data_IF_820037442927
#
_entry.id   IF_820037442927
#
_cell.length_a   1.000
_cell.length_b   1.000
_cell.length_c   1.000
_cell.angle_alpha   90.00
_cell.angle_beta   90.00
_cell.angle_gamma   90.00
#
_symmetry.space_group_name_H-M   'P 1'
#
loop_
_entity.id
_entity.type
_entity.pdbx_description
1 polymer ?
#
# COMPACT_ATOMS: atom_id res chain seq x y z
N UNK A 1 27.54 -0.02 18.56
CA UNK A 1 26.78 -0.84 18.13
C UNK A 1 25.55 -1.09 18.52
N UNK A 2 25.35 -1.03 19.81
CA UNK A 2 24.16 -1.99 20.68
C UNK A 2 23.14 -0.69 20.30
N UNK A 3 23.79 0.94 20.04
CA UNK A 3 23.02 1.70 20.23
C UNK A 3 22.12 1.47 18.77
N UNK A 4 22.97 1.49 17.71
CA UNK A 4 22.31 1.88 16.39
C UNK A 4 21.30 0.31 15.79
N UNK A 5 21.43 -0.64 16.69
CA UNK A 5 20.56 -1.64 16.39
C UNK A 5 19.26 -1.71 16.48
N UNK A 6 19.10 -0.89 18.06
CA UNK A 6 17.87 -0.26 19.00
C UNK A 6 17.08 0.56 17.97
N UNK A 7 17.63 1.72 17.45
CA UNK A 7 17.35 2.71 16.39
C UNK A 7 16.67 2.20 15.61
N UNK A 8 17.89 0.84 14.90
CA UNK A 8 16.77 0.54 13.67
C UNK A 8 15.45 -0.24 13.70
N UNK A 9 15.51 -0.57 15.23
CA UNK A 9 14.36 -1.72 15.59
C UNK A 9 13.49 -1.08 16.01
N UNK A 10 12.93 -0.22 16.22
CA UNK A 10 12.22 1.38 17.13
C UNK A 10 12.00 2.03 15.24
N UNK A 11 12.74 2.20 14.25
CA UNK A 11 12.47 2.96 12.90
C UNK A 11 11.60 2.09 11.95
N UNK A 12 12.33 0.44 11.92
CA UNK A 12 11.09 -0.53 11.48
C UNK A 12 10.14 -0.51 12.29
N UNK A 13 9.79 -0.76 13.34
CA UNK A 13 8.05 -0.78 13.95
C UNK A 13 7.49 0.12 13.73
N UNK A 14 7.99 1.80 13.88
CA UNK A 14 7.14 2.86 13.17
C UNK A 14 6.49 2.63 12.24
N UNK A 15 7.68 2.24 11.00
CA UNK A 15 7.56 2.26 9.99
C UNK A 15 6.72 1.22 9.62
N UNK A 16 6.59 -0.08 9.90
CA UNK A 16 5.76 -0.80 9.51
C UNK A 16 4.06 -0.42 10.30
N UNK A 17 3.98 -0.21 11.07
CA UNK A 17 2.77 0.29 12.17
C UNK A 17 2.02 1.65 10.95
N UNK A 18 3.16 2.12 10.28
CA UNK A 18 2.76 3.42 9.68
C UNK A 18 2.41 2.99 7.90
N UNK A 19 3.18 2.19 7.62
CA UNK A 19 2.78 1.57 6.67
C UNK A 19 1.48 0.94 6.36
N UNK A 20 1.42 -0.70 7.02
CA UNK A 20 -0.13 -0.97 7.42
C UNK A 20 -1.01 0.17 7.44
N UNK A 21 -1.36 1.20 8.13
CA UNK A 21 -1.98 2.31 8.47
C UNK A 21 -2.27 3.31 7.18
N UNK A 22 -1.39 2.91 6.49
CA UNK A 22 -1.33 3.62 4.99
C UNK A 22 -2.43 2.59 4.04
N UNK A 23 -1.58 1.35 4.06
CA UNK A 23 -1.90 0.19 3.00
C UNK A 23 -3.63 0.14 3.23
N UNK A 24 -3.83 -0.07 4.20
CA UNK A 24 -5.20 -0.45 4.80
C UNK A 24 -6.48 1.02 4.81
N UNK A 25 -5.59 2.22 4.70
CA UNK A 25 -6.55 3.37 5.32
C UNK A 25 -6.80 3.61 3.44
N UNK A 26 -5.91 3.59 2.06
CA UNK A 26 -6.53 3.16 0.70
C UNK A 26 -6.73 1.95 -0.24
N UNK A 27 -6.59 0.96 0.95
CA UNK A 27 -7.55 -0.04 -0.05
C UNK A 27 -8.89 -0.27 0.61
N UNK A 28 -8.99 -0.70 1.97
CA UNK A 28 -10.27 -0.74 2.81
C UNK A 28 -10.67 0.00 3.18
N UNK A 29 -10.25 1.47 3.37
CA UNK A 29 -10.31 2.93 4.55
C UNK A 29 -11.21 3.42 3.00
N UNK A 30 -11.08 3.33 1.54
CA UNK A 30 -11.78 3.78 0.25
C UNK A 30 -13.29 3.23 0.22
N UNK A 31 -13.68 2.37 1.11
CA UNK A 31 -15.42 1.59 1.59
C UNK A 31 -15.86 2.87 2.42
N UNK A 32 -15.14 3.25 3.33
CA UNK A 32 -16.09 4.58 4.42
C UNK A 32 -15.99 5.67 3.97
N UNK A 33 -14.69 5.93 3.31
CA UNK A 33 -14.02 7.21 3.06
C UNK A 33 -14.20 8.42 1.77
N UNK A 34 -14.80 8.52 1.75
CA UNK A 34 -14.81 9.72 0.15
C UNK A 34 -13.36 10.54 0.24
N UNK A 35 -12.78 10.76 -0.83
CA UNK A 35 -12.35 11.79 -1.30
C UNK A 35 -12.69 12.36 -2.19
N UNK A 36 -13.06 14.20 -2.28
CA UNK A 36 -13.61 15.28 -3.20
C UNK A 36 -12.74 15.12 -4.28
N UNK A 37 -13.44 14.81 -5.69
CA UNK A 37 -12.45 14.66 -7.03
C UNK A 37 -11.89 13.36 -7.44
N UNK A 38 -11.97 12.27 -6.13
CA UNK A 38 -11.07 11.05 -6.48
C UNK A 38 -11.57 10.06 -6.62
N UNK A 39 -12.67 10.04 -5.51
CA UNK A 39 -13.72 8.96 -5.38
C UNK A 39 -15.03 8.85 -4.45
N UNK A 40 -15.98 8.51 -4.61
CA UNK A 40 -16.78 7.88 -3.45
C UNK A 40 -16.60 6.34 -2.43
N UNK A 41 -16.97 6.68 -1.75
CA UNK A 41 -17.18 5.62 -0.88
C UNK A 41 -17.90 4.54 -1.66
N UNK A 42 -19.61 4.93 -1.27
CA UNK A 42 -20.59 4.89 -1.92
C UNK A 42 -20.56 3.40 -3.22
N UNK A 43 -19.46 4.02 -4.05
CA UNK A 43 -18.69 3.28 -4.80
C UNK A 43 -17.93 1.85 -4.53
N UNK A 44 -17.80 1.82 -3.52
CA UNK A 44 -17.02 0.47 -3.55
C UNK A 44 -17.88 -0.10 -1.93
N UNK A 45 -19.09 0.24 -2.18
CA UNK A 45 -20.04 -1.14 -1.10
C UNK A 45 -20.31 -2.14 -1.94
N UNK A 46 -19.51 -2.86 -2.57
CA UNK A 46 -20.16 -3.81 -3.29
C UNK A 46 -19.30 -5.45 -3.17
N UNK A 47 -19.87 -6.44 -3.55
CA UNK A 47 -18.65 -7.96 -3.58
C UNK A 47 -18.39 -8.24 -5.08
N UNK A 48 -17.52 -7.96 -5.72
CA UNK A 48 -17.41 -8.27 -7.14
C UNK A 48 -15.90 -8.78 -7.48
N UNK A 49 -15.54 -9.65 -8.01
CA UNK A 49 -14.15 -10.18 -8.30
C UNK A 49 -13.90 -10.12 -10.01
N UNK A 50 -12.86 -9.43 -10.02
CA UNK A 50 -12.08 -8.34 -11.31
C UNK A 50 -10.95 -9.90 -11.80
N UNK A 51 -11.18 -10.49 -12.68
CA UNK A 51 -10.10 -11.15 -12.90
C UNK A 51 -9.34 -11.05 -14.04
N UNK A 52 -9.50 -9.88 -14.88
CA UNK A 52 -9.28 -9.41 -16.13
C UNK A 52 -8.41 -8.02 -15.55
N UNK A 53 -6.75 -8.63 -15.67
CA UNK A 53 -5.50 -7.40 -15.18
C UNK A 53 -5.69 -6.55 -16.08
N UNK A 54 -6.56 -6.04 -17.40
CA UNK A 54 -6.69 -4.97 -17.98
C UNK A 54 -8.05 -4.06 -17.66
N UNK A 55 -8.87 -5.16 -16.97
CA UNK A 55 -10.35 -4.36 -16.52
C UNK A 55 -10.20 -3.06 -16.36
N UNK A 56 -9.42 -2.59 -15.43
CA UNK A 56 -9.25 -1.07 -15.62
C UNK A 56 -9.22 -0.37 -16.47
N UNK A 57 -8.19 -0.98 -17.16
CA UNK A 57 -7.96 0.01 -18.43
C UNK A 57 -9.08 -0.53 -19.56
N UNK A 58 -9.48 -1.17 -19.57
CA UNK A 58 -11.04 -1.57 -21.13
C UNK A 58 -12.12 -0.89 -20.19
N UNK A 59 -12.05 -0.73 -18.79
CA UNK A 59 -13.78 0.15 -18.52
C UNK A 59 -13.34 1.32 -17.73
N UNK A 60 -12.18 2.09 -18.19
CA UNK A 60 -12.01 3.58 -18.07
C UNK A 60 -12.82 4.20 -18.10
N UNK A 61 -13.42 4.87 -16.48
CA UNK A 61 -14.66 5.79 -16.92
C UNK A 61 -13.91 7.10 -17.06
N UNK A 62 -12.56 7.55 -16.37
CA UNK A 62 -11.69 8.62 -16.95
C UNK A 62 -10.64 8.43 -17.34
N UNK A 63 -9.90 9.25 -18.32
CA UNK A 63 -8.41 8.85 -18.58
C UNK A 63 -7.06 8.45 -17.43
N UNK A 64 -7.32 9.03 -16.69
CA UNK A 64 -6.32 8.88 -15.95
C UNK A 64 -6.73 8.17 -14.76
N UNK A 65 -7.83 7.48 -14.36
CA UNK A 65 -8.06 6.95 -13.16
C UNK A 65 -7.27 5.18 -13.45
N UNK A 66 -7.51 4.76 -14.54
CA UNK A 66 -6.10 3.74 -14.21
C UNK A 66 -4.62 3.44 -14.35
N UNK A 67 -4.26 4.66 -14.85
CA UNK A 67 -2.41 5.20 -14.13
C UNK A 67 -2.66 5.32 -12.47
N UNK A 68 -3.73 6.08 -12.13
CA UNK A 68 -3.53 6.37 -11.00
C UNK A 68 -3.84 4.75 -10.17
N UNK A 69 -4.61 4.00 -11.00
CA UNK A 69 -4.63 2.72 -10.09
C UNK A 69 -3.43 1.58 -10.10
N UNK A 70 -2.71 2.11 -11.46
CA UNK A 70 -1.53 1.57 -11.10
C UNK A 70 -0.37 1.99 -10.34
N UNK A 71 -0.15 2.98 -10.72
CA UNK A 71 1.14 3.56 -9.97
C UNK A 71 0.79 4.00 -8.23
N UNK A 72 -0.52 3.87 -7.82
CA UNK A 72 -1.07 4.12 -6.41
C UNK A 72 -0.89 3.10 -5.87
N UNK A 73 -1.33 1.46 -6.64
CA UNK A 73 -1.04 0.09 -6.05
C UNK A 73 0.62 0.24 -5.74
N UNK A 74 1.45 0.38 -7.14
CA UNK A 74 3.06 -0.24 -6.94
C UNK A 74 2.90 0.88 -5.75
N UNK A 75 2.86 2.05 -5.57
CA UNK A 75 3.74 3.20 -4.49
C UNK A 75 3.23 2.67 -3.22
N UNK A 76 1.64 2.38 -2.84
CA UNK A 76 1.44 1.84 -1.62
C UNK A 76 2.14 0.63 -1.19
N UNK A 77 2.67 -0.04 -1.97
CA UNK A 77 2.86 -1.48 -1.53
C UNK A 77 4.79 -1.63 -1.57
N UNK A 78 5.65 -0.22 -2.44
CA UNK A 78 7.35 -0.38 -2.09
C UNK A 78 7.60 -0.17 -0.35
N UNK A 79 7.19 0.76 0.34
CA UNK A 79 7.37 0.68 1.35
C UNK A 79 7.25 -0.50 2.62
N UNK A 80 6.11 -1.68 1.85
CA UNK A 80 5.32 -2.91 2.35
C UNK A 80 6.99 -3.23 2.25
N UNK A 81 7.30 -3.80 0.75
CA UNK A 81 8.59 -4.28 0.27
C UNK A 81 9.73 -3.65 1.39
N UNK A 82 10.03 -2.63 1.11
CA UNK A 82 11.07 -2.22 2.23
C UNK A 82 11.49 -2.47 3.15
N UNK A 83 9.54 -2.79 4.22
CA UNK A 83 9.92 -2.81 5.63
C UNK A 83 10.26 -4.13 5.93
N UNK A 84 9.37 -5.20 5.03
CA UNK A 84 9.33 -6.73 5.21
C UNK A 84 10.79 -7.64 4.49
N UNK A 85 11.83 -6.77 4.03
CA UNK A 85 12.96 -6.96 3.68
C UNK A 85 13.98 -7.24 5.26
N UNK A 86 14.22 -8.74 4.80
CA UNK A 86 14.99 -9.33 6.17
C UNK A 86 16.37 -10.13 5.19
N UNK A 87 17.03 -9.67 4.33
CA UNK A 87 18.17 -10.52 3.53
C UNK A 87 17.25 -11.19 1.91
N UNK A 88 16.30 -11.04 2.06
CA UNK A 88 15.81 -11.71 0.56
C UNK A 88 14.89 -11.15 -0.13
N UNK A 89 14.55 -10.32 -0.89
CA UNK A 89 14.11 -10.14 -1.82
C UNK A 89 12.41 -10.74 -2.03
N UNK A 90 12.71 -11.89 -2.35
CA UNK A 90 11.70 -13.36 -2.31
C UNK A 90 10.91 -13.10 -1.02
N UNK A 91 11.34 -13.89 -0.19
CA UNK A 91 10.70 -13.44 1.03
C UNK A 91 9.78 -12.18 1.31
N UNK A 92 10.07 -11.11 1.21
CA UNK A 92 9.43 -9.86 0.95
C UNK A 92 8.63 -9.78 0.05
N UNK A 93 8.39 -10.40 -1.34
CA UNK A 93 7.95 -10.19 -2.23
C UNK A 93 6.66 -10.73 -1.90
N UNK A 94 6.89 -12.21 -1.30
CA UNK A 94 5.66 -13.20 -0.72
C UNK A 94 5.26 -12.69 0.50
N UNK A 95 5.67 -11.99 1.06
CA UNK A 95 4.88 -11.13 2.31
C UNK A 95 3.96 -10.07 1.69
N UNK A 96 4.56 -9.41 0.82
CA UNK A 96 3.69 -8.25 0.22
C UNK A 96 2.72 -9.32 -0.81
N UNK A 97 2.91 -10.26 -1.54
CA UNK A 97 2.00 -11.21 -2.00
C UNK A 97 0.49 -11.38 -0.90
N UNK A 98 1.20 -12.23 -0.19
CA UNK A 98 -0.42 -12.36 1.18
C UNK A 98 -0.74 -11.25 1.58
N UNK A 99 -0.20 -10.22 2.08
CA UNK A 99 -1.19 -9.60 2.18
C UNK A 99 -1.94 -8.35 1.39
N UNK A 100 -1.45 -8.01 0.53
CA UNK A 100 -2.19 -8.12 -1.02
C UNK A 100 -3.40 -9.33 -1.51
N UNK A 101 -3.30 -10.34 -1.45
CA UNK A 101 -4.35 -11.45 -1.62
C UNK A 101 -5.69 -10.87 -0.20
N UNK A 102 -4.71 -11.08 0.85
CA UNK A 102 -5.78 -10.80 2.34
C UNK A 102 -6.72 -9.57 2.06
N UNK A 103 -6.04 -8.18 1.84
CA UNK A 103 -6.85 -7.18 1.24
C UNK A 103 -8.03 -7.46 0.19
N UNK A 104 -7.40 -7.71 -1.01
CA UNK A 104 -8.33 -8.19 -1.82
C UNK A 104 -9.68 -9.35 -1.05
N UNK A 105 -9.36 -10.37 -0.94
CA UNK A 105 -10.31 -11.58 0.14
C UNK A 105 -11.28 -10.48 1.33
N UNK A 106 -10.19 -9.55 1.70
CA UNK A 106 -11.38 -8.69 2.57
C UNK A 106 -12.26 -8.02 1.74
N UNK A 107 -11.60 -7.09 1.02
CA UNK A 107 -12.59 -6.57 0.21
C UNK A 107 -13.78 -7.75 -0.39
N UNK A 108 -13.53 -8.48 -0.86
CA UNK A 108 -14.62 -9.15 -1.44
C UNK A 108 -15.69 -9.76 -0.38
N UNK A 109 -14.98 -10.19 0.96
CA UNK A 109 -15.86 -11.12 1.99
C UNK A 109 -16.77 -10.09 2.49
N UNK A 110 -16.62 -8.52 3.17
CA UNK A 110 -17.09 -7.54 3.69
C UNK A 110 -17.50 -6.81 3.02
N UNK A 111 -17.67 -6.98 1.56
CA UNK A 111 -18.40 -5.97 0.58
C UNK A 111 -17.86 -4.95 0.65
N UNK A 112 -16.53 -4.43 0.91
CA UNK A 112 -15.68 -3.05 0.91
C UNK A 112 -14.83 -3.10 -0.26
N UNK A 113 -15.49 -3.37 -1.35
CA UNK A 113 -14.86 -2.98 -2.68
C UNK A 113 -14.86 -4.20 -3.96
N UNK A 114 -14.40 -3.76 -4.61
CA UNK A 114 -13.66 -4.75 -6.09
C UNK A 114 -12.34 -5.60 -5.51
N UNK A 115 -12.92 -7.00 -5.94
CA UNK A 115 -11.50 -7.42 -5.89
C UNK A 115 -11.16 -7.82 -7.37
N UNK A 116 -9.52 -7.35 -7.24
CA UNK A 116 -9.14 -6.74 -8.44
C UNK A 116 -7.67 -7.67 -8.30
N UNK A 117 -7.56 -8.36 -9.87
CA UNK A 117 -6.23 -9.12 -10.14
C UNK A 117 -5.30 -8.62 -10.35
N UNK A 118 -5.45 -6.50 -11.34
CA UNK A 118 -4.30 -5.94 -11.41
C UNK A 118 -3.86 -5.29 -10.43
N UNK A 119 -5.03 -4.86 -9.36
CA UNK A 119 -4.39 -4.54 -7.63
C UNK A 119 -3.11 -5.74 -7.20
N UNK A 120 -3.37 -6.76 -7.04
CA UNK A 120 -2.52 -7.28 -6.70
C UNK A 120 -1.34 -7.83 -7.62
N UNK A 121 -1.21 -7.78 -8.76
CA UNK A 121 0.05 -7.58 -9.37
C UNK A 121 0.68 -6.58 -9.58
N UNK A 122 0.30 -5.13 -9.57
CA UNK A 122 1.07 -3.85 -8.91
C UNK A 122 1.11 -3.72 -7.51
N UNK A 123 0.40 -4.45 -6.44
CA UNK A 123 1.19 -4.45 -5.44
C UNK A 123 2.20 -5.35 -5.00
N UNK A 124 2.40 -6.68 -5.99
CA UNK A 124 3.62 -7.35 -5.74
C UNK A 124 4.60 -7.22 -6.46
N UNK A 125 4.55 -5.96 -7.47
CA UNK A 125 5.51 -5.04 -8.03
C UNK A 125 5.90 -4.15 -7.48
N UNK A 126 5.40 -3.40 -6.45
CA UNK A 126 5.55 -2.39 -5.44
C UNK A 126 6.53 -2.79 -4.37
N UNK A 127 6.16 -4.18 -3.85
CA UNK A 127 6.76 -5.05 -3.05
C UNK A 127 8.23 -5.61 -3.16
N UNK A 128 8.50 -5.91 -4.86
CA UNK A 128 9.24 -6.27 -5.01
C UNK A 128 10.46 -5.08 -5.39
N UNK A 129 9.86 -3.82 -5.64
CA UNK A 129 10.76 -2.55 -6.02
C UNK A 129 11.28 -2.16 -4.80
N UNK A 130 10.69 -2.25 -3.46
CA UNK A 130 10.63 -1.76 -2.34
C UNK A 130 12.00 -2.48 -1.45
N UNK A 131 11.47 -3.90 -1.88
CA UNK A 131 12.35 -4.84 -1.03
C UNK A 131 13.96 -4.66 -1.93
N UNK A 132 13.89 -4.56 -3.23
CA UNK A 132 15.16 -4.36 -3.79
C UNK A 132 15.92 -3.09 -3.56
N UNK A 133 14.99 -1.93 -3.40
CA UNK A 133 15.49 -0.88 -2.75
C UNK A 133 16.25 -0.90 -1.18
N UNK A 134 15.49 -1.73 -0.31
CA UNK A 134 16.12 -2.43 0.98
C UNK A 134 17.16 -2.94 0.98
N UNK A 135 17.03 -3.80 -0.01
CA UNK A 135 18.57 -4.77 -0.56
C UNK A 135 19.87 -3.87 -0.76
N UNK A 136 19.58 -2.58 -1.39
CA UNK A 136 20.74 -1.78 -2.03
C UNK A 136 20.70 -0.87 -0.58
N UNK A 137 19.94 -0.70 -0.05
CA UNK A 137 20.23 0.50 1.43
C UNK A 137 21.58 0.30 2.57
N UNK A 138 22.68 1.24 2.57
CA UNK A 138 23.40 0.58 3.81
C UNK A 138 22.62 0.22 4.83
N UNK A 139 23.59 -0.21 6.10
CA UNK A 139 22.94 -0.35 6.84
C UNK A 139 22.65 0.68 8.06
N UNK A 140 23.64 1.92 7.42
CA UNK A 140 23.72 3.23 8.32
C UNK A 140 22.51 4.12 7.88
N UNK A 141 22.35 4.08 6.52
CA UNK A 141 21.30 4.63 5.95
C UNK A 141 19.98 4.44 6.13
N UNK A 142 19.96 2.91 6.23
CA UNK A 142 18.08 2.36 6.57
C UNK A 142 17.27 2.67 7.75
N UNK A 143 18.07 3.06 8.67
CA UNK A 143 17.37 3.64 9.97
C UNK A 143 16.56 5.61 9.23
N UNK A 144 17.43 5.75 8.58
CA UNK A 144 17.18 7.35 7.91
C UNK A 144 15.67 7.28 6.98
N UNK A 145 15.78 5.89 6.07
CA UNK A 145 15.11 5.46 5.02
C UNK A 145 13.18 5.48 5.41
N UNK A 146 13.63 4.28 6.60
CA UNK A 146 12.79 3.86 7.58
C UNK A 146 11.68 5.17 8.27
N UNK A 147 12.43 5.99 8.67
CA UNK A 147 11.87 7.45 9.39
C UNK A 147 11.30 8.26 8.41
N UNK A 148 11.72 8.08 7.14
CA UNK A 148 11.42 9.29 5.57
C UNK A 148 10.00 8.35 5.62
N UNK A 149 9.84 7.08 5.30
CA UNK A 149 8.67 5.94 4.99
C UNK A 149 7.70 6.47 6.12
N UNK A 150 7.83 6.81 7.43
CA UNK A 150 6.96 6.87 8.47
C UNK A 150 6.76 8.32 8.34
N UNK A 151 7.46 9.45 8.35
CA UNK A 151 6.98 10.52 7.98
C UNK A 151 6.16 10.69 7.20
N UNK A 152 6.59 10.14 5.96
CA UNK A 152 5.53 10.82 4.84
C UNK A 152 4.35 9.59 4.72
N UNK A 153 4.06 8.21 5.37
CA UNK A 153 2.78 7.60 5.42
C UNK A 153 2.23 8.55 6.55
N UNK A 154 2.73 9.06 7.40
CA UNK A 154 1.90 9.85 8.75
C UNK A 154 1.53 11.29 8.20
N UNK A 155 1.91 11.90 7.27
CA UNK A 155 1.32 13.08 6.25
C UNK A 155 0.17 12.55 5.37
N UNK A 156 0.36 11.96 4.70
CA UNK A 156 -0.63 11.26 3.52
C UNK A 156 -1.70 10.61 4.72
N UNK A 157 -1.50 9.94 6.09
CA UNK A 157 -2.85 9.74 6.98
C UNK A 157 -3.47 10.98 7.33
N UNK A 158 -2.63 12.27 7.66
CA UNK A 158 -3.36 13.21 8.03
C UNK A 158 -4.04 14.04 6.95
N UNK A 159 -3.32 13.40 5.75
CA UNK A 159 -4.70 14.30 4.29
C UNK A 159 -5.47 13.57 4.54
N UNK A 160 -5.03 12.31 4.35
CA UNK A 160 -6.26 11.60 3.84
C UNK A 160 -7.62 11.13 5.41
N UNK A 161 -7.35 11.35 6.26
CA UNK A 161 -8.17 12.12 7.21
C UNK A 161 -9.10 13.15 7.35
N UNK A 162 -8.36 14.29 7.03
CA UNK A 162 -8.91 15.47 6.67
C UNK A 162 -9.82 15.97 5.89
N UNK A 163 -9.17 15.17 4.80
CA UNK A 163 -10.15 15.40 3.29
C UNK A 163 -11.58 14.05 3.56
N UNK A 164 -11.07 13.39 4.25
CA UNK A 164 -12.17 12.09 4.90
C UNK A 164 -13.36 12.73 5.87
N UNK A 165 -12.93 13.58 6.74
CA UNK A 165 -13.59 14.21 7.52
C UNK A 165 -14.65 15.51 7.08
N UNK A 166 -14.17 16.13 5.73
CA UNK A 166 -14.64 17.12 4.98
C UNK A 166 -15.55 16.61 4.26
N UNK A 167 -15.83 15.31 4.17
CA UNK A 167 -16.47 14.38 3.12
C UNK A 167 -17.82 14.07 3.29
#
# INVERSE_FOLDING_TARGET
>A
MKSTSKTNDAATHVAAVVTALVVLAFTVGKAFVSIPGLWSAESHQVSQIRLNPLETFEYARVWWGPWLNLFGNIALFLPVGFVAYRGSVGRAVLFGLVCSLGIEVAQYVFSWGYSDTDDVLCNVVGAWLGAGAAGGTSRGNRATVLWCIAAAGAVVLVVWAALGLSA
#
